data_IF_064191050821
#
_entry.id   IF_064191050821
#
_cell.length_a   1.000
_cell.length_b   1.000
_cell.length_c   1.000
_cell.angle_alpha   90.00
_cell.angle_beta   90.00
_cell.angle_gamma   90.00
#
_symmetry.space_group_name_H-M   'P 1'
#
loop_
_entity.id
_entity.type
_entity.pdbx_description
1 polymer ?
#
# COMPACT_ATOMS: atom_id res chain seq x y z
N UNK A 1 -90.94 7.68 34.76
CA UNK A 1 -89.56 6.89 33.88
C UNK A 1 -88.44 7.91 34.20
N UNK A 2 -87.10 7.36 33.85
CA UNK A 2 -86.03 8.30 34.19
C UNK A 2 -85.11 8.72 35.21
N UNK A 3 -84.84 7.66 36.41
CA UNK A 3 -84.33 7.75 37.15
C UNK A 3 -83.02 6.50 37.54
N UNK A 4 -83.18 5.62 36.91
CA UNK A 4 -82.09 4.33 36.92
C UNK A 4 -81.64 3.98 36.03
N UNK A 5 -80.90 4.70 34.98
CA UNK A 5 -80.56 4.89 33.54
C UNK A 5 -79.00 5.63 34.46
N UNK A 6 -79.17 6.65 35.09
CA UNK A 6 -77.86 7.70 34.90
C UNK A 6 -77.02 7.05 35.92
N UNK A 7 -77.32 6.03 36.85
CA UNK A 7 -76.54 5.18 37.83
C UNK A 7 -75.61 4.36 37.11
N UNK A 8 -75.99 3.74 35.96
CA UNK A 8 -75.12 2.83 35.42
C UNK A 8 -74.24 3.53 34.06
N UNK A 9 -74.43 4.46 34.04
CA UNK A 9 -74.08 5.09 33.02
C UNK A 9 -72.53 6.19 33.69
N UNK A 10 -72.41 6.42 35.14
CA UNK A 10 -71.61 6.49 35.88
C UNK A 10 -70.60 5.79 36.09
N UNK A 11 -71.11 4.31 36.53
CA UNK A 11 -70.45 3.59 36.82
C UNK A 11 -69.32 2.81 35.59
N UNK A 12 -70.14 2.85 34.49
CA UNK A 12 -69.85 2.23 33.19
C UNK A 12 -68.81 3.41 32.68
N UNK A 13 -68.43 5.06 32.95
CA UNK A 13 -67.70 5.71 32.91
C UNK A 13 -66.39 5.82 33.97
N UNK A 14 -66.43 5.47 35.57
CA UNK A 14 -65.56 5.19 36.11
C UNK A 14 -64.66 4.28 35.63
N UNK A 15 -65.02 3.04 35.41
CA UNK A 15 -64.42 1.66 34.69
C UNK A 15 -63.67 2.21 33.37
N UNK A 16 -64.20 2.65 32.59
CA UNK A 16 -63.22 3.71 31.35
C UNK A 16 -62.06 4.24 31.80
N UNK A 17 -62.20 5.30 32.60
CA UNK A 17 -61.36 6.19 33.06
C UNK A 17 -60.54 5.51 33.75
N UNK A 18 -60.54 4.23 34.88
CA UNK A 18 -59.36 3.31 35.62
C UNK A 18 -59.33 2.46 34.72
N UNK A 19 -59.37 1.78 33.45
CA UNK A 19 -59.06 1.23 32.60
C UNK A 19 -57.81 2.02 31.38
N UNK A 20 -58.37 3.35 31.21
CA UNK A 20 -57.73 4.17 30.40
C UNK A 20 -56.54 4.49 31.39
N UNK A 21 -56.90 4.79 32.36
CA UNK A 21 -55.09 5.16 33.27
C UNK A 21 -54.12 4.16 33.18
N UNK A 22 -54.37 3.06 33.32
CA UNK A 22 -53.74 1.75 33.64
C UNK A 22 -53.28 1.49 32.20
N UNK A 23 -54.10 1.64 30.80
CA UNK A 23 -53.26 1.80 29.64
C UNK A 23 -52.36 2.36 29.22
N UNK A 24 -52.66 3.75 29.85
CA UNK A 24 -51.56 4.95 29.62
C UNK A 24 -50.14 5.00 30.10
N UNK A 25 -50.35 3.91 31.58
CA UNK A 25 -48.58 3.91 32.38
C UNK A 25 -48.24 2.69 31.35
N UNK A 26 -48.89 1.66 30.99
CA UNK A 26 -48.70 0.30 30.48
C UNK A 26 -47.91 0.94 29.11
N UNK A 27 -48.75 1.94 28.58
CA UNK A 27 -47.83 2.29 26.83
C UNK A 27 -47.05 3.44 27.20
N UNK A 28 -46.55 3.67 28.46
CA UNK A 28 -45.51 5.10 28.75
C UNK A 28 -44.55 3.92 28.95
N UNK A 29 -44.86 2.63 30.14
CA UNK A 29 -43.44 2.22 29.72
C UNK A 29 -42.79 1.49 29.00
N UNK A 30 -44.08 1.02 28.07
CA UNK A 30 -43.53 0.16 27.12
C UNK A 30 -42.48 1.38 25.86
N UNK A 31 -42.52 2.47 26.02
CA UNK A 31 -42.31 3.68 24.88
C UNK A 31 -41.04 3.75 25.24
N UNK A 32 -41.36 3.53 26.94
CA UNK A 32 -39.37 4.14 27.62
C UNK A 32 -38.71 2.76 27.16
N UNK A 33 -38.99 1.80 27.27
CA UNK A 33 -38.22 0.67 26.44
C UNK A 33 -37.65 0.78 25.25
N UNK A 34 -39.03 0.96 24.63
CA UNK A 34 -38.46 1.10 23.17
C UNK A 34 -36.87 2.25 22.99
N UNK A 35 -37.34 2.99 23.59
CA UNK A 35 -36.49 4.58 23.30
C UNK A 35 -34.86 3.90 23.81
N UNK A 36 -35.06 3.42 25.11
CA UNK A 36 -33.65 2.30 25.54
C UNK A 36 -33.23 1.86 24.63
N UNK A 37 -33.98 0.86 24.15
CA UNK A 37 -33.26 -0.03 22.82
C UNK A 37 -32.76 0.26 21.25
N UNK A 38 -33.42 1.83 20.96
CA UNK A 38 -33.87 2.36 20.20
C UNK A 38 -32.11 3.23 20.66
N UNK A 39 -31.94 3.58 21.65
CA UNK A 39 -30.68 4.27 21.50
C UNK A 39 -29.62 3.69 22.24
N UNK A 40 -29.79 2.24 22.00
CA UNK A 40 -28.61 1.38 22.54
C UNK A 40 -28.19 0.71 20.70
N UNK A 41 -29.14 0.28 19.82
CA UNK A 41 -29.41 -0.10 18.87
C UNK A 41 -28.49 1.48 17.82
N UNK A 42 -28.40 2.28 18.18
CA UNK A 42 -27.93 3.62 17.50
C UNK A 42 -26.41 3.98 18.27
N UNK A 43 -26.09 3.72 19.74
CA UNK A 43 -24.95 3.14 20.24
C UNK A 43 -24.13 2.06 19.45
N UNK A 44 -24.54 1.00 19.54
CA UNK A 44 -24.07 -0.59 18.44
C UNK A 44 -23.44 -0.15 16.95
N UNK A 45 -24.76 0.76 16.32
CA UNK A 45 -23.86 1.03 15.11
C UNK A 45 -23.50 2.41 14.90
N UNK A 46 -23.40 2.94 16.00
CA UNK A 46 -22.10 3.95 15.86
C UNK A 46 -20.55 2.88 16.44
N UNK A 47 -20.32 2.58 17.50
CA UNK A 47 -19.24 1.52 17.66
C UNK A 47 -19.02 0.87 16.90
N UNK A 48 -19.92 0.07 15.87
CA UNK A 48 -19.42 -0.57 14.66
C UNK A 48 -18.74 0.17 13.32
N UNK A 49 -19.50 1.48 13.20
CA UNK A 49 -18.90 2.29 12.44
C UNK A 49 -17.82 2.70 12.83
N UNK A 50 -17.32 2.99 14.01
CA UNK A 50 -16.43 3.25 14.28
C UNK A 50 -15.20 2.45 14.15
N UNK A 51 -15.36 1.12 14.43
CA UNK A 51 -14.40 -0.24 14.52
C UNK A 51 -14.32 -0.01 13.01
N UNK A 52 -15.16 -0.15 12.07
CA UNK A 52 -14.75 0.07 10.50
C UNK A 52 -13.85 0.96 10.14
N UNK A 53 -13.96 1.99 10.61
CA UNK A 53 -13.49 3.50 10.28
C UNK A 53 -11.52 3.30 10.83
N UNK A 54 -11.32 2.71 12.05
CA UNK A 54 -10.31 2.94 12.38
C UNK A 54 -10.10 1.56 11.86
N UNK A 55 -10.49 0.35 11.50
CA UNK A 55 -9.56 -0.88 10.82
C UNK A 55 -9.20 -0.20 9.44
N UNK A 56 -9.84 0.65 8.84
CA UNK A 56 -9.74 1.08 7.58
C UNK A 56 -8.51 2.34 7.54
N UNK A 57 -8.37 2.75 8.95
CA UNK A 57 -7.39 3.37 8.91
C UNK A 57 -6.16 2.80 9.65
N UNK A 58 -5.75 1.93 9.85
CA UNK A 58 -5.05 1.15 10.00
C UNK A 58 -4.43 0.23 8.73
N UNK A 59 -5.76 -0.28 7.97
CA UNK A 59 -5.15 -0.66 6.76
C UNK A 59 -4.24 0.22 5.80
N UNK A 60 -4.71 1.67 5.98
CA UNK A 60 -4.26 2.63 5.21
C UNK A 60 -2.56 2.89 5.68
N UNK A 61 -2.62 2.79 7.06
CA UNK A 61 -1.03 2.68 7.72
C UNK A 61 -0.38 1.77 7.50
N UNK A 62 -0.84 0.64 7.74
CA UNK A 62 -0.07 -0.38 6.98
C UNK A 62 0.75 -0.98 5.24
N UNK A 63 -0.49 0.01 4.63
CA UNK A 63 -0.45 -0.19 3.30
C UNK A 63 0.67 0.91 3.06
N UNK A 64 0.62 2.44 3.50
CA UNK A 64 1.58 3.27 3.60
C UNK A 64 2.94 2.57 3.69
N UNK A 65 2.96 1.91 5.20
CA UNK A 65 4.48 1.13 5.81
C UNK A 65 5.65 0.57 4.85
N UNK A 66 4.20 -0.27 4.27
CA UNK A 66 4.21 -1.32 3.07
C UNK A 66 5.55 -0.90 1.71
N UNK A 67 4.52 0.36 1.45
CA UNK A 67 5.05 0.97 -0.11
C UNK A 67 6.29 1.67 0.66
N UNK A 68 6.63 2.08 1.61
CA UNK A 68 7.67 3.07 1.95
C UNK A 68 8.85 2.10 1.88
N UNK A 69 9.30 0.69 2.67
CA UNK A 69 9.50 -0.19 2.64
C UNK A 69 9.89 -0.78 1.63
N UNK A 70 9.42 -1.12 0.72
CA UNK A 70 9.58 -1.61 -1.09
C UNK A 70 9.86 -0.50 -1.92
N UNK A 71 9.90 1.31 -1.85
CA UNK A 71 10.69 2.28 -2.20
C UNK A 71 11.71 2.44 -1.73
N UNK A 72 12.47 1.76 0.43
CA UNK A 72 13.95 1.67 0.25
C UNK A 72 14.25 0.52 0.08
N UNK A 73 13.97 -0.10 -0.28
CA UNK A 73 14.25 -1.69 -0.36
C UNK A 73 14.71 -1.48 -2.09
N UNK A 74 13.80 -0.69 -2.46
CA UNK A 74 14.14 -0.44 -3.96
C UNK A 74 15.13 0.42 -4.41
N UNK A 75 15.69 1.37 -3.42
CA UNK A 75 16.39 2.35 -3.77
C UNK A 75 17.88 1.38 -3.09
N UNK A 76 17.78 1.21 -1.81
CA UNK A 76 19.42 0.02 -1.82
C UNK A 76 19.51 -1.27 -2.71
N UNK A 77 18.41 -1.90 -3.29
CA UNK A 77 19.15 -2.98 -4.23
C UNK A 77 19.44 -2.20 -5.36
N UNK A 78 19.22 -1.35 -6.51
CA UNK A 78 19.27 -0.63 -7.21
C UNK A 78 20.64 0.19 -7.06
N UNK A 79 21.17 0.56 -6.50
CA UNK A 79 22.14 1.13 -5.66
C UNK A 79 23.05 0.13 -5.62
N UNK A 80 23.12 -1.16 -5.08
CA UNK A 80 24.27 -2.27 -4.94
C UNK A 80 23.86 -2.34 -6.32
N UNK A 81 23.00 -3.11 -7.07
CA UNK A 81 23.20 -3.48 -8.71
C UNK A 81 23.92 -2.33 -9.69
N UNK A 82 23.68 -1.34 -9.69
CA UNK A 82 24.27 -0.53 -10.46
C UNK A 82 25.26 0.84 -9.99
N UNK A 83 25.57 0.86 -9.15
CA UNK A 83 26.94 1.58 -8.86
C UNK A 83 28.02 0.96 -8.86
N UNK A 84 29.00 1.05 -9.64
CA UNK A 84 30.23 0.26 -9.94
C UNK A 84 31.04 1.12 -10.76
N UNK A 85 32.30 1.22 -10.37
CA UNK A 85 33.76 1.88 -10.52
C UNK A 85 34.32 0.63 -11.47
N UNK A 86 34.70 -0.57 -11.46
CA UNK A 86 35.38 -1.71 -11.95
C UNK A 86 34.70 -2.83 -11.80
N UNK A 87 35.35 -3.38 -13.12
CA UNK A 87 34.84 -5.03 -12.59
C UNK A 87 34.67 -5.82 -11.57
N UNK A 88 35.62 -5.62 -10.63
CA UNK A 88 35.96 -5.57 -9.39
C UNK A 88 34.40 -5.97 -8.62
N UNK A 89 34.13 -4.13 -8.56
CA UNK A 89 33.09 -3.80 -8.01
C UNK A 89 31.62 -4.81 -8.66
N UNK A 90 31.89 -4.08 -10.14
CA UNK A 90 30.47 -5.33 -10.92
C UNK A 90 30.41 -6.84 -10.13
N UNK A 91 31.20 -7.15 -10.30
CA UNK A 91 31.57 -9.19 -9.50
C UNK A 91 30.76 -9.02 -8.39
N UNK A 92 31.35 -8.12 -7.57
CA UNK A 92 30.70 -8.37 -5.91
C UNK A 92 28.82 -8.00 -6.01
N UNK A 93 27.90 -7.11 -6.82
CA UNK A 93 26.96 -6.79 -6.65
C UNK A 93 26.02 -7.76 -6.37
N UNK A 94 26.21 -8.90 -6.95
CA UNK A 94 24.74 -9.81 -6.66
C UNK A 94 25.10 -10.47 -5.06
N UNK A 95 26.00 -10.59 -4.70
CA UNK A 95 26.64 -11.08 -3.31
C UNK A 95 26.19 -10.53 -2.69
N UNK A 96 26.43 -8.55 -2.67
CA UNK A 96 26.19 -7.47 -1.54
C UNK A 96 24.39 -7.41 -1.27
N UNK A 97 24.07 -7.50 -2.84
CA UNK A 97 22.45 -7.97 -2.70
C UNK A 97 21.88 -8.64 -2.18
N UNK A 98 22.40 -9.90 -2.29
CA UNK A 98 22.16 -11.25 -1.09
C UNK A 98 22.54 -10.94 0.19
N UNK A 99 23.58 -10.54 1.05
CA UNK A 99 24.00 -10.10 2.14
C UNK A 99 22.90 -9.09 2.79
N UNK A 100 22.67 -8.41 1.95
CA UNK A 100 21.64 -7.55 2.53
C UNK A 100 20.38 -7.66 2.62
N UNK A 101 20.14 -8.91 1.87
CA UNK A 101 18.60 -9.56 1.99
C UNK A 101 17.40 -8.79 1.22
N UNK A 102 17.77 -8.35 0.11
CA UNK A 102 17.20 -7.22 -0.47
C UNK A 102 16.34 -8.04 -1.33
N UNK A 103 16.80 -9.10 -1.82
CA UNK A 103 16.04 -9.92 -3.10
C UNK A 103 16.02 -11.05 -2.89
N UNK A 104 14.76 -11.97 -3.45
CA UNK A 104 15.12 -13.51 -3.14
C UNK A 104 16.03 -13.85 -4.49
N UNK A 105 16.22 -15.47 -3.73
CA UNK A 105 17.14 -15.85 -4.90
C UNK A 105 16.92 -16.00 -6.26
N UNK A 106 15.67 -16.40 -6.64
CA UNK A 106 15.07 -16.31 -7.97
C UNK A 106 15.43 -15.13 -8.26
N UNK A 107 14.82 -13.84 -8.12
CA UNK A 107 15.59 -12.71 -8.78
C UNK A 107 16.72 -11.92 -9.12
N UNK A 108 17.79 -12.69 -7.95
CA UNK A 108 19.39 -12.45 -7.98
C UNK A 108 20.21 -13.58 -9.30
N UNK A 109 19.36 -15.11 -9.35
CA UNK A 109 19.42 -15.74 -10.32
C UNK A 109 19.05 -15.86 -11.72
N UNK A 110 18.47 -14.39 -11.82
CA UNK A 110 17.85 -14.31 -13.27
C UNK A 110 19.31 -13.78 -14.20
N UNK A 111 19.32 -14.51 -15.02
CA UNK A 111 20.42 -14.14 -16.03
C UNK A 111 20.56 -12.86 -17.08
N UNK A 112 19.39 -12.51 -16.88
CA UNK A 112 19.02 -11.00 -18.37
C UNK A 112 19.55 -10.10 -16.73
N UNK A 113 18.95 -10.34 -15.72
CA UNK A 113 19.46 -8.69 -15.11
C UNK A 113 20.68 -9.03 -14.13
N UNK A 114 21.36 -9.86 -14.36
CA UNK A 114 22.38 -10.46 -13.63
C UNK A 114 23.50 -11.63 -14.57
N UNK A 115 23.88 -10.83 -15.79
CA UNK A 115 24.55 -11.92 -16.85
C UNK A 115 25.69 -12.34 -15.81
N UNK A 116 26.06 -13.45 -16.57
CA UNK A 116 27.30 -14.02 -16.04
C UNK A 116 28.66 -13.25 -16.25
N UNK A 117 29.38 -12.75 -15.07
CA UNK A 117 30.38 -11.82 -15.00
C UNK A 117 31.70 -11.73 -15.66
N UNK A 118 31.74 -12.37 -16.74
CA UNK A 118 33.18 -12.89 -16.84
C UNK A 118 33.74 -11.91 -18.21
N UNK A 119 32.76 -12.06 -18.99
CA UNK A 119 33.18 -11.20 -20.31
C UNK A 119 32.45 -9.51 -20.05
N UNK A 120 31.38 -9.35 -19.48
CA UNK A 120 31.17 -7.67 -18.84
C UNK A 120 31.99 -7.24 -17.76
N UNK A 121 32.36 -8.14 -17.08
CA UNK A 121 33.49 -7.30 -16.05
C UNK A 121 34.73 -6.43 -16.62
N UNK A 122 35.29 -7.77 -17.38
CA UNK A 122 36.75 -7.68 -18.14
C UNK A 122 36.37 -6.28 -19.33
N UNK A 123 35.07 -6.45 -19.85
CA UNK A 123 35.38 -5.39 -20.77
C UNK A 123 34.71 -3.94 -19.56
N UNK A 124 34.01 -4.09 -18.52
CA UNK A 124 34.03 -3.02 -17.86
C UNK A 124 35.40 -2.19 -17.41
N UNK A 125 36.28 -3.18 -17.47
CA UNK A 125 37.85 -2.66 -16.89
C UNK A 125 38.51 -2.09 -17.95
N UNK A 126 38.68 -2.94 -19.39
CA UNK A 126 39.65 -2.46 -20.47
C UNK A 126 38.72 -1.22 -20.86
N UNK A 127 37.47 -0.63 -20.90
CA UNK A 127 37.00 0.58 -21.59
C UNK A 127 36.56 1.45 -20.23
N UNK A 128 37.43 1.35 -19.44
CA UNK A 128 37.13 2.02 -18.53
C UNK A 128 35.87 2.79 -18.05
N UNK A 129 34.63 1.37 -17.89
CA UNK A 129 33.25 2.44 -17.61
C UNK A 129 32.89 2.21 -16.25
N UNK A 130 32.26 3.03 -15.77
CA UNK A 130 31.66 3.60 -14.78
C UNK A 130 30.05 3.66 -14.63
N UNK A 131 29.11 3.37 -13.84
CA UNK A 131 27.73 3.04 -13.28
C UNK A 131 27.19 3.70 -12.66
N UNK A 132 26.14 4.73 -12.22
CA UNK A 132 25.69 5.73 -11.33
C UNK A 132 24.32 5.73 -11.09
N UNK A 133 23.87 5.46 -10.06
CA UNK A 133 22.25 5.14 -10.12
C UNK A 133 22.02 6.88 -9.38
N UNK A 134 21.73 7.80 -10.39
CA UNK A 134 20.68 9.20 -10.49
C UNK A 134 19.18 8.95 -8.99
N UNK A 135 18.56 8.16 -9.91
CA UNK A 135 17.63 8.19 -9.18
C UNK A 135 17.03 6.95 -9.30
N UNK A 136 15.88 6.79 -8.28
CA UNK A 136 15.21 5.12 -8.29
C UNK A 136 13.74 6.15 -7.29
N UNK A 137 12.70 5.35 -8.33
CA UNK A 137 11.39 5.95 -7.83
C UNK A 137 10.57 4.11 -7.90
N UNK A 138 9.40 4.21 -6.93
CA UNK A 138 8.92 3.26 -6.82
C UNK A 138 7.43 3.93 -6.89
N UNK A 139 6.48 3.50 -7.88
CA UNK A 139 5.05 3.47 -8.09
C UNK A 139 4.40 2.15 -7.71
N UNK A 140 3.49 2.23 -6.50
CA UNK A 140 2.78 0.95 -6.15
C UNK A 140 1.63 1.38 -7.44
N UNK A 141 1.23 0.03 -7.62
CA UNK A 141 0.45 -0.47 -8.05
C UNK A 141 -1.20 -1.23 -7.29
N UNK A 142 -0.44 -2.40 -6.32
CA UNK A 142 -1.96 -2.86 -5.66
C UNK A 142 -0.53 -3.50 -4.27
N UNK A 143 -1.29 -3.02 -3.61
CA UNK A 143 -1.21 -3.10 -2.03
C UNK A 143 -2.06 -3.80 -0.98
N UNK A 144 -1.16 -5.01 -0.57
CA UNK A 144 -2.31 -5.40 0.40
C UNK A 144 -1.35 -5.10 1.76
N UNK A 145 -1.54 -5.86 2.99
CA UNK A 145 -0.71 -5.91 4.35
C UNK A 145 0.61 -6.55 4.16
N UNK A 146 0.90 -7.43 3.37
CA UNK A 146 1.80 -8.09 3.23
C UNK A 146 3.04 -8.06 1.90
N UNK A 147 2.14 -7.63 1.32
CA UNK A 147 2.54 -7.30 -0.39
C UNK A 147 2.36 -6.19 -0.85
N UNK A 148 3.59 -5.69 -1.56
CA UNK A 148 3.08 -4.50 -2.07
C UNK A 148 3.32 -5.00 -4.05
N UNK A 149 2.90 -4.57 -4.64
CA UNK A 149 3.63 -5.03 -6.27
C UNK A 149 3.54 -3.39 -7.45
N UNK A 150 4.19 -2.91 -8.34
CA UNK A 150 3.99 -2.01 -9.00
C UNK A 150 5.30 -1.77 -9.57
N UNK A 151 5.97 -0.66 -10.71
CA UNK A 151 6.68 -0.55 -11.46
C UNK A 151 7.91 0.58 -10.95
N UNK A 152 9.29 0.01 -10.76
CA UNK A 152 10.06 1.01 -10.47
C UNK A 152 11.00 1.43 -11.70
N UNK A 153 11.01 2.63 -12.08
CA UNK A 153 11.76 3.74 -12.38
C UNK A 153 13.31 3.61 -11.93
N UNK A 154 14.18 3.25 -12.85
CA UNK A 154 15.73 3.35 -12.20
C UNK A 154 16.51 4.16 -13.30
N UNK A 155 17.36 5.77 -12.87
CA UNK A 155 17.91 6.55 -13.67
C UNK A 155 19.51 5.77 -13.37
N UNK A 156 19.97 5.93 -14.52
CA UNK A 156 21.50 5.19 -14.51
C UNK A 156 22.13 6.16 -15.50
N UNK A 157 23.31 6.67 -14.89
CA UNK A 157 24.56 7.63 -15.41
C UNK A 157 25.71 6.87 -15.77
N UNK A 158 26.30 6.58 -17.12
CA UNK A 158 27.00 5.67 -17.52
C UNK A 158 27.71 6.43 -18.20
N UNK A 159 29.04 6.34 -17.93
CA UNK A 159 30.40 7.25 -18.34
C UNK A 159 31.68 6.30 -18.35
N UNK A 160 32.50 7.03 -19.30
CA UNK A 160 33.83 6.52 -19.17
C UNK A 160 34.90 6.98 -18.54
N UNK A 161 35.76 6.62 -17.43
CA UNK A 161 36.63 7.24 -16.62
C UNK A 161 37.49 8.32 -16.68
N UNK A 162 37.79 8.37 -18.01
CA UNK A 162 38.16 10.03 -18.49
C UNK A 162 37.38 10.89 -18.79
N UNK A 163 35.96 11.13 -18.43
CA UNK A 163 34.73 12.01 -18.99
C UNK A 163 35.25 12.53 -17.89
N UNK A 164 35.04 13.71 -18.00
CA UNK A 164 35.33 15.09 -16.71
C UNK A 164 33.48 15.93 -17.30
N UNK A 165 32.66 15.41 -17.77
CA UNK A 165 31.12 15.59 -17.33
C UNK A 165 30.23 14.29 -16.89
N UNK A 166 28.91 14.84 -16.87
CA UNK A 166 27.97 13.82 -17.04
C UNK A 166 27.87 12.93 -17.65
N UNK A 167 28.26 11.41 -17.96
CA UNK A 167 27.60 10.79 -18.68
C UNK A 167 26.21 10.61 -19.29
N UNK A 168 26.24 9.34 -19.81
CA UNK A 168 24.90 8.99 -20.59
C UNK A 168 23.85 8.65 -19.51
N UNK A 169 22.81 9.51 -19.43
CA UNK A 169 21.77 8.83 -18.69
C UNK A 169 20.64 8.00 -19.25
N UNK A 170 20.29 7.10 -18.70
CA UNK A 170 19.29 5.85 -19.47
C UNK A 170 18.64 5.57 -18.29
N UNK A 171 17.28 5.41 -18.78
CA UNK A 171 16.24 4.82 -18.18
C UNK A 171 15.68 3.64 -18.38
N UNK A 172 15.45 2.94 -16.81
CA UNK A 172 15.19 1.40 -17.05
C UNK A 172 13.95 1.43 -15.87
N UNK A 173 12.77 0.69 -16.43
CA UNK A 173 11.67 0.19 -16.09
C UNK A 173 11.69 -1.13 -15.71
N UNK A 174 11.31 -1.26 -14.25
CA UNK A 174 11.08 -3.22 -14.16
C UNK A 174 9.67 -2.96 -13.40
N UNK A 175 8.63 -3.90 -13.86
CA UNK A 175 7.63 -4.35 -12.97
C UNK A 175 7.85 -5.32 -11.60
N UNK A 176 7.79 -4.48 -10.12
CA UNK A 176 8.36 -5.65 -9.31
C UNK A 176 7.18 -5.95 -8.27
N UNK A 177 7.97 -7.13 -7.74
CA UNK A 177 6.77 -7.69 -6.18
C UNK A 177 7.71 -7.75 -5.36
N UNK A 178 6.89 -6.84 -4.41
CA UNK A 178 7.99 -6.91 -3.00
C UNK A 178 7.07 -7.76 -1.71
N UNK A 179 7.91 -8.45 -0.89
CA UNK A 179 7.03 -9.08 0.07
C UNK A 179 8.05 -8.16 1.71
N UNK A 180 6.42 -7.85 2.05
CA UNK A 180 6.62 -7.05 3.86
C UNK A 180 7.16 -7.76 4.94
N UNK A 181 6.78 -9.67 4.70
CA UNK A 181 7.46 -10.28 5.74
C UNK A 181 8.84 -10.38 5.62
N UNK A 182 9.55 -10.69 4.44
CA UNK A 182 10.75 -11.33 3.98
C UNK A 182 11.56 -9.78 4.02
N UNK A 183 11.20 -8.25 3.60
CA UNK A 183 11.43 -7.57 3.92
C UNK A 183 12.23 -7.52 2.02
N UNK A 184 12.13 -8.40 1.42
CA UNK A 184 12.39 -8.29 -0.05
C UNK A 184 11.65 -8.28 -1.23
N UNK A 185 11.93 -8.04 -2.49
CA UNK A 185 11.95 -8.23 -3.90
C UNK A 185 11.84 -9.90 -4.35
N UNK A 186 10.42 -10.03 -4.36
CA UNK A 186 10.25 -11.33 -4.87
C UNK A 186 10.46 -11.55 -6.18
N UNK A 187 9.66 -10.26 -6.61
CA UNK A 187 9.97 -10.86 -8.52
C UNK A 187 10.65 -9.48 -8.91
N UNK A 188 11.44 -9.61 -10.08
CA UNK A 188 12.01 -8.24 -10.81
C UNK A 188 11.88 -8.37 -12.59
N UNK A 189 11.19 -7.89 -12.82
CA UNK A 189 10.91 -8.19 -14.21
C UNK A 189 10.81 -6.66 -15.53
N UNK A 190 11.90 -6.68 -16.42
CA UNK A 190 12.58 -5.94 -16.91
C UNK A 190 11.50 -5.61 -17.71
N UNK A 191 10.78 -4.10 -17.87
CA UNK A 191 9.85 -3.81 -19.13
C UNK A 191 10.36 -2.93 -20.23
N UNK A 192 11.25 -2.21 -20.12
CA UNK A 192 12.09 -1.62 -21.01
C UNK A 192 12.76 -0.62 -20.52
N UNK A 193 12.61 0.46 -21.85
CA UNK A 193 13.55 1.90 -21.90
C UNK A 193 12.77 2.79 -22.70
N UNK A 194 12.54 4.37 -22.03
CA UNK A 194 12.04 4.92 -22.56
C UNK A 194 13.17 5.28 -23.62
N UNK A 195 13.16 5.85 -24.92
CA UNK A 195 13.75 6.76 -25.63
C UNK A 195 13.68 8.15 -25.15
N UNK A 196 15.01 8.34 -25.04
CA UNK A 196 15.24 10.31 -24.90
C UNK A 196 14.27 11.24 -25.17
N UNK A 197 13.35 11.06 -25.91
CA UNK A 197 12.47 12.27 -26.49
C UNK A 197 11.52 12.22 -26.08
N UNK A 198 10.46 11.51 -25.38
CA UNK A 198 9.59 11.56 -24.47
C UNK A 198 9.50 11.61 -23.22
N UNK A 199 9.45 13.01 -22.70
CA UNK A 199 9.19 13.81 -21.30
C UNK A 199 10.52 13.68 -20.45
N UNK A 200 11.58 13.78 -20.36
CA UNK A 200 12.25 13.75 -19.32
C UNK A 200 12.59 14.03 -17.92
N UNK A 201 10.85 14.21 -17.29
CA UNK A 201 10.80 14.18 -16.05
C UNK A 201 10.28 12.89 -15.43
N UNK A 202 10.66 12.25 -14.62
CA UNK A 202 10.51 11.17 -13.70
C UNK A 202 9.29 11.34 -12.94
N UNK A 203 9.04 12.69 -12.45
CA UNK A 203 7.26 13.26 -12.17
C UNK A 203 6.48 13.24 -12.96
N UNK A 204 6.66 13.09 -14.19
CA UNK A 204 5.49 13.24 -15.24
C UNK A 204 5.11 11.56 -15.89
N UNK A 205 5.91 11.01 -15.65
CA UNK A 205 5.83 9.71 -15.96
C UNK A 205 4.64 9.00 -15.19
N UNK A 206 3.59 8.91 -15.90
CA UNK A 206 2.57 7.55 -15.76
C UNK A 206 2.60 5.81 -16.28
N UNK A 207 3.37 4.78 -15.41
CA UNK A 207 3.42 3.82 -16.14
C UNK A 207 2.42 2.93 -16.12
N UNK A 208 1.37 3.76 -16.25
CA UNK A 208 -0.18 2.81 -16.45
C UNK A 208 -0.98 3.99 -17.35
N UNK A 209 -0.68 4.62 -18.11
CA UNK A 209 -0.95 5.37 -19.36
C UNK A 209 -0.87 4.82 -20.53
#
# INVERSE_FOLDING_TARGET
>A
MIRKTEIGYYALLVVLLIGSLRFGQLMWQQQQSLSHLQKQAKQLKQKQSSVKTSHQKVKQVVAKSTITRASETSQQFFNLAYNWSSGADYKKRTKKIQQAQLATTPVLANDYLFPKVGGTADYIDNNGLKSSVVQVAYYPKTTNDNETSGVVGVAVNAKHDSDVGNGETRYYYFNMTYLANDNQISSLDYIGRLAINQSTDFNTFNPYE
#
